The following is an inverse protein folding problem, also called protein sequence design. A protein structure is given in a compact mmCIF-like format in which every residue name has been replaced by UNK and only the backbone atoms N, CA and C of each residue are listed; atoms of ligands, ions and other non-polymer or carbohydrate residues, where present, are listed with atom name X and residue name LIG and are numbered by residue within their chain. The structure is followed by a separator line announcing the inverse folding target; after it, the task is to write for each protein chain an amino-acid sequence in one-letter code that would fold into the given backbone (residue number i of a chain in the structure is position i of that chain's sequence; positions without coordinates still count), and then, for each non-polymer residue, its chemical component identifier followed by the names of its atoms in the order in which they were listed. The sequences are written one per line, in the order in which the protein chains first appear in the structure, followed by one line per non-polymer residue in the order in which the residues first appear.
data_IF_438684566842
#
_entry.id   IF_438684566842
#
_cell.length_a   1.000
_cell.length_b   1.000
_cell.length_c   1.000
_cell.angle_alpha   90.00
_cell.angle_beta   90.00
_cell.angle_gamma   90.00
#
_symmetry.space_group_name_H-M   'P 1'
#
loop_
_entity.id
_entity.type
_entity.pdbx_description
1 polymer ?
#
# COMPACT_ATOMS: atom_id res chain seq x y z
N UNK A 1 -4.18 -11.13 -6.93
CA UNK A 1 -2.69 -10.39 -7.40
C UNK A 1 -2.43 -9.77 -5.99
N UNK A 2 -0.88 -9.82 -5.96
CA UNK A 2 -0.50 -8.99 -4.83
C UNK A 2 0.94 -7.67 -5.60
N UNK A 3 0.07 -6.56 -4.39
CA UNK A 3 0.76 -5.50 -4.97
C UNK A 3 1.53 -5.08 -3.81
N UNK A 4 3.30 -4.63 -4.32
CA UNK A 4 4.00 -4.74 -3.48
C UNK A 4 5.03 -3.37 -3.21
N UNK A 5 5.55 -3.45 -2.19
CA UNK A 5 6.33 -1.89 -1.92
C UNK A 5 4.98 -0.64 -2.14
N UNK A 6 3.93 -0.71 -1.93
CA UNK A 6 2.97 0.25 -1.88
C UNK A 6 3.60 1.57 -0.87
N UNK A 7 3.25 2.62 -1.32
CA UNK A 7 3.68 4.01 -0.46
C UNK A 7 5.24 4.12 -0.36
N UNK A 8 6.26 3.65 -1.29
CA UNK A 8 7.76 3.54 -0.56
C UNK A 8 8.00 4.84 -1.51
N UNK A 9 7.72 5.13 -2.89
CA UNK A 9 8.44 6.37 -3.41
C UNK A 9 6.95 7.02 -4.00
N UNK A 10 7.33 8.54 -3.62
CA UNK A 10 6.36 9.54 -4.01
C UNK A 10 6.33 9.48 -5.71
N UNK A 11 7.25 9.04 -6.03
CA UNK A 11 7.72 9.55 -7.93
C UNK A 11 6.54 9.01 -8.66
N UNK A 12 5.61 8.15 -8.42
CA UNK A 12 4.54 7.39 -8.94
C UNK A 12 3.24 8.74 -8.85
N UNK A 13 3.17 9.79 -8.14
CA UNK A 13 1.54 10.45 -7.96
C UNK A 13 2.55 11.30 -9.45
N UNK A 14 4.16 12.13 -9.41
CA UNK A 14 4.64 13.23 -9.77
C UNK A 14 4.61 12.84 -11.13
N UNK A 15 5.07 11.63 -11.63
CA UNK A 15 5.16 11.04 -12.91
C UNK A 15 3.83 10.92 -13.51
N UNK A 16 3.04 10.02 -12.95
CA UNK A 16 1.80 9.69 -13.30
C UNK A 16 0.44 10.16 -12.32
N UNK A 17 -0.29 11.41 -13.02
CA UNK A 17 -1.33 12.21 -12.80
C UNK A 17 -2.13 11.30 -12.29
N UNK A 18 -2.82 10.35 -13.30
CA UNK A 18 -4.00 9.52 -12.83
C UNK A 18 -3.65 7.87 -12.23
N UNK A 19 -2.43 7.44 -11.93
CA UNK A 19 -2.50 6.40 -11.25
C UNK A 19 -3.30 6.06 -10.09
N UNK A 20 -3.42 6.73 -9.52
CA UNK A 20 -4.52 6.90 -8.33
C UNK A 20 -5.60 6.15 -8.70
N UNK A 21 -5.96 6.96 -10.05
CA UNK A 21 -7.21 6.47 -10.66
C UNK A 21 -7.45 4.77 -11.50
N UNK A 22 -5.89 4.67 -11.70
CA UNK A 22 -6.22 3.44 -12.38
C UNK A 22 -5.78 2.13 -11.36
N UNK A 23 -4.85 2.58 -10.45
CA UNK A 23 -5.07 1.60 -9.12
C UNK A 23 -6.27 1.45 -8.40
N UNK A 24 -7.55 2.51 -8.61
CA UNK A 24 -8.71 2.24 -8.03
C UNK A 24 -9.60 1.22 -8.94
N UNK A 25 -9.54 1.51 -10.16
CA UNK A 25 -10.03 0.72 -11.56
C UNK A 25 -9.70 -0.87 -10.83
N UNK A 26 -8.56 -1.11 -10.79
CA UNK A 26 -7.67 -2.67 -10.59
C UNK A 26 -8.61 -2.96 -9.30
N UNK A 27 -8.59 -2.16 -7.82
CA UNK A 27 -8.98 -2.82 -7.05
C UNK A 27 -10.53 -2.96 -6.99
N UNK A 28 -11.40 -2.03 -7.58
CA UNK A 28 -12.88 -1.82 -7.93
C UNK A 28 -13.25 -3.23 -8.49
N UNK A 29 -12.48 -3.32 -9.66
CA UNK A 29 -12.61 -4.53 -10.45
C UNK A 29 -12.62 -5.86 -9.82
N UNK A 30 -11.40 -6.05 -8.53
CA UNK A 30 -11.38 -7.31 -7.90
C UNK A 30 -12.10 -7.15 -6.63
N UNK A 31 -12.81 -6.59 -6.16
CA UNK A 31 -13.37 -6.43 -5.09
C UNK A 31 -14.66 -7.40 -4.82
N UNK A 32 -14.37 -8.07 -3.71
CA UNK A 32 -15.18 -8.95 -3.37
C UNK A 32 -15.69 -10.63 -4.71
N UNK A 33 -14.76 -10.55 -5.67
CA UNK A 33 -14.61 -11.16 -6.88
C UNK A 33 -13.26 -12.16 -6.48
N UNK A 34 -12.02 -11.93 -6.37
CA UNK A 34 -10.59 -12.47 -6.34
C UNK A 34 -10.09 -11.59 -5.19
N UNK A 35 -9.24 -12.48 -4.21
CA UNK A 35 -8.14 -11.99 -3.14
C UNK A 35 -7.10 -11.05 -3.59
N UNK A 36 -6.53 -10.31 -3.03
CA UNK A 36 -5.64 -9.00 -3.29
C UNK A 36 -4.84 -9.00 -2.13
N UNK A 37 -3.83 -8.89 -2.07
CA UNK A 37 -2.84 -8.59 -1.06
C UNK A 37 -1.81 -6.97 -1.31
N UNK A 38 -2.13 -6.43 -0.26
CA UNK A 38 -0.88 -5.22 -0.68
C UNK A 38 -0.13 -4.95 0.63
N UNK A 39 1.23 -5.11 0.14
CA UNK A 39 2.13 -5.00 1.39
C UNK A 39 2.51 -3.34 0.77
N UNK A 40 2.60 -2.81 2.35
CA UNK A 40 3.05 -1.26 2.36
C UNK A 40 3.67 -1.04 3.59
N UNK A 41 4.57 -0.23 3.46
CA UNK A 41 5.27 0.61 4.84
C UNK A 41 4.16 1.50 5.22
N UNK A 42 3.40 2.56 4.69
CA UNK A 42 2.44 3.51 5.37
C UNK A 42 1.18 3.28 5.60
N UNK A 43 1.11 3.72 6.76
CA UNK A 43 -0.16 3.40 7.24
C UNK A 43 -1.39 3.58 7.20
N UNK A 44 -2.62 2.84 7.21
CA UNK A 44 -3.64 3.39 6.28
C UNK A 44 -4.25 4.49 6.44
N UNK A 45 -4.09 5.76 7.68
CA UNK A 45 -4.23 6.62 8.04
C UNK A 45 -3.51 7.55 7.60
N UNK A 46 -2.24 7.33 7.05
CA UNK A 46 -1.98 8.42 6.36
C UNK A 46 -1.96 7.92 4.86
N UNK A 47 -2.97 7.17 4.24
CA UNK A 47 -3.22 6.75 2.50
C UNK A 47 -3.86 8.28 2.49
N UNK A 48 -4.44 9.05 2.84
CA UNK A 48 -4.78 10.26 2.18
C UNK A 48 -4.20 11.73 1.62
N UNK A 49 -2.90 11.00 2.40
CA UNK A 49 -1.52 12.59 2.31
C UNK A 49 -1.02 11.71 1.73
N UNK A 50 -0.95 10.17 1.77
CA UNK A 50 0.19 9.56 0.66
C UNK A 50 -0.72 9.35 -0.97
N UNK A 51 -1.28 9.93 -0.82
CA UNK A 51 -2.37 9.99 -2.43
C UNK A 51 -2.71 11.44 -2.96
N UNK A 52 -2.88 12.16 -2.07
CA UNK A 52 -3.16 13.77 -2.37
C UNK A 52 -4.89 13.74 -2.87
N UNK A 53 -5.38 13.12 -3.10
CA UNK A 53 -7.03 13.26 -3.71
C UNK A 53 -7.86 12.60 -2.44
N UNK A 54 -8.29 13.49 -1.10
CA UNK A 54 -8.84 12.42 -0.62
C UNK A 54 -10.17 11.62 -0.64
N UNK A 55 -11.14 12.58 -1.67
CA UNK A 55 -12.46 11.52 -1.69
C UNK A 55 -12.31 10.27 -2.69
N UNK A 56 -11.19 10.08 -3.48
CA UNK A 56 -10.65 8.40 -4.14
C UNK A 56 -9.95 8.44 -3.57
N UNK A 57 -9.49 8.44 -2.71
CA UNK A 57 -8.19 7.81 -1.77
C UNK A 57 -9.53 7.10 -0.63
N UNK A 58 -10.63 8.00 -0.35
CA UNK A 58 -11.82 6.92 0.55
C UNK A 58 -12.38 5.89 -0.22
N UNK A 59 -12.59 6.24 -1.38
CA UNK A 59 -13.04 5.29 -2.25
C UNK A 59 -12.35 4.16 -2.48
N UNK A 60 -11.16 4.51 -2.84
CA UNK A 60 -9.98 3.07 -2.87
C UNK A 60 -10.39 2.71 -0.95
N UNK A 61 -10.14 3.21 0.09
CA UNK A 61 -9.92 3.02 1.30
C UNK A 61 -11.24 1.94 1.55
N UNK A 62 -12.50 2.24 1.41
CA UNK A 62 -13.45 1.64 1.01
C UNK A 62 -13.24 0.35 1.14
N UNK A 63 -12.75 -0.07 -0.33
CA UNK A 63 -12.97 -0.91 -1.26
C UNK A 63 -11.57 -2.30 -0.22
N UNK A 64 -10.28 -1.75 -0.14
CA UNK A 64 -9.22 -1.92 -0.13
C UNK A 64 -10.07 -2.64 1.68
N UNK A 65 -10.77 -2.04 2.38
CA UNK A 65 -10.91 -2.52 3.68
C UNK A 65 -11.83 -3.45 4.03
N UNK A 66 -12.88 -3.26 2.67
CA UNK A 66 -13.95 -4.70 2.77
C UNK A 66 -13.27 -5.65 2.76
N UNK A 67 -13.89 -6.17 3.98
CA UNK A 67 -13.15 -8.00 3.98
C UNK A 67 -11.62 -8.11 4.33
N UNK A 68 -11.03 -7.17 4.58
CA UNK A 68 -9.72 -7.49 4.60
C UNK A 68 -9.00 -7.58 5.98
N UNK A 69 -8.05 -8.56 5.89
CA UNK A 69 -7.11 -8.94 7.02
C UNK A 69 -6.02 -8.17 7.21
N UNK A 70 -5.54 -7.37 8.21
CA UNK A 70 -4.50 -6.22 8.89
C UNK A 70 -3.63 -7.04 9.36
N UNK A 71 -2.69 -7.42 8.79
CA UNK A 71 -1.53 -8.28 9.40
C UNK A 71 0.05 -6.89 9.83
N UNK A 72 -0.12 -6.56 10.71
CA UNK A 72 0.78 -5.48 11.05
C UNK A 72 2.37 -6.51 11.08
N UNK A 73 3.48 -5.66 10.79
CA UNK A 73 4.64 -6.11 10.50
C UNK A 73 5.41 -5.50 11.69
N UNK A 74 6.09 -6.22 12.48
CA UNK A 74 7.02 -5.27 13.48
C UNK A 74 8.78 -6.14 13.57
N UNK A 75 9.51 -5.29 14.23
CA UNK A 75 10.51 -5.90 14.55
C UNK A 75 11.77 -5.24 13.42
N UNK A 76 13.04 -5.94 13.47
CA UNK A 76 14.12 -5.24 13.17
C UNK A 76 14.05 -5.71 11.71
N UNK A 77 14.66 -4.94 10.82
CA UNK A 77 15.11 -5.82 9.17
C UNK A 77 15.71 -6.77 9.31
N UNK A 78 15.17 -7.90 8.50
CA UNK A 78 16.36 -8.75 8.29
C UNK A 78 17.02 -8.89 7.21
N UNK A 79 17.09 -7.64 6.63
CA UNK A 79 18.31 -7.55 5.95
C UNK A 79 19.26 -6.97 6.34
N UNK A 80 19.54 -6.12 8.03
CA UNK A 80 20.49 -6.19 9.12
C UNK A 80 21.63 -6.85 9.09
N UNK A 81 22.96 -6.85 8.10
CA UNK A 81 24.12 -7.95 8.25
C UNK A 81 23.88 -8.01 9.57
N UNK A 82 23.94 -9.36 10.16
CA UNK A 82 24.35 -9.91 11.72
C UNK A 82 25.70 -8.95 11.78
N UNK A 83 25.53 -8.54 12.73
CA UNK A 83 27.01 -8.22 13.64
C UNK A 83 27.88 -9.21 13.96
N UNK A 84 28.99 -8.54 12.83
CA UNK A 84 29.83 -9.75 13.26
C UNK A 84 30.41 -9.56 14.69
N UNK A 85 30.92 -10.31 15.78
CA UNK A 85 31.13 -10.17 16.97
C UNK A 85 32.50 -9.85 16.63
N UNK A 86 32.76 -8.90 17.53
CA UNK A 86 33.90 -8.09 17.66
C UNK A 86 35.33 -9.10 17.98
N UNK A 87 36.41 -9.26 17.01
CA UNK A 87 37.55 -9.34 17.48
C UNK A 87 38.39 -8.65 18.46
#
# INVERSE_FOLDING_TARGET
LIIDEFGFEKLERKEVPDALSLLYKVIDGRNRRSSTAIVTNVKFDDWTDYLGDPPMTMALLDRVGDQTNVIPFEGDSIRKPKKKPGK
#
